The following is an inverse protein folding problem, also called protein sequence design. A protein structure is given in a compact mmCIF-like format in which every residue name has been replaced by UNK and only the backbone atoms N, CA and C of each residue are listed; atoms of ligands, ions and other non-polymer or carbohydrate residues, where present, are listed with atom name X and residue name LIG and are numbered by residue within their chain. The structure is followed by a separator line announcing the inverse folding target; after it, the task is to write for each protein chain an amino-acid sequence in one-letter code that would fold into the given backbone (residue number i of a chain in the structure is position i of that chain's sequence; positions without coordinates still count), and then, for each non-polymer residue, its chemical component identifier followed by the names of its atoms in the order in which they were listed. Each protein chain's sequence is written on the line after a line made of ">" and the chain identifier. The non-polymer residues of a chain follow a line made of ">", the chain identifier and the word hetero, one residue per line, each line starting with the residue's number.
data_IF_097937847856
#
_entry.id   IF_097937847856
#
_cell.length_a   1.000
_cell.length_b   1.000
_cell.length_c   1.000
_cell.angle_alpha   90.00
_cell.angle_beta   90.00
_cell.angle_gamma   90.00
#
_symmetry.space_group_name_H-M   'P 1'
#
loop_
_entity.id
_entity.type
_entity.pdbx_description
1 polymer ?
#
# COMPACT_ATOMS: atom_id res chain seq x y z
N UNK A 1 7.14 9.46 13.27
CA UNK A 1 6.56 10.44 13.42
C UNK A 1 5.60 10.39 14.09
N UNK A 2 5.24 11.08 15.20
CA UNK A 2 3.75 10.41 15.87
C UNK A 2 2.37 11.20 15.34
N UNK A 3 2.33 10.44 14.20
CA UNK A 3 1.46 10.62 13.38
C UNK A 3 -0.07 10.49 14.07
N UNK A 4 -0.12 9.65 15.07
CA UNK A 4 -1.35 10.26 16.18
C UNK A 4 -1.62 11.10 16.72
N UNK A 5 -0.91 12.03 17.41
CA UNK A 5 -0.43 13.35 17.99
C UNK A 5 -1.25 14.34 16.88
N UNK A 6 -0.71 14.07 15.93
CA UNK A 6 -1.32 15.01 14.72
C UNK A 6 -3.06 14.71 14.28
N UNK A 7 -2.94 13.25 13.55
CA UNK A 7 -4.29 12.97 13.85
C UNK A 7 -5.76 13.42 15.09
N UNK A 8 -5.34 13.40 16.10
CA UNK A 8 -5.64 13.81 17.65
C UNK A 8 -6.26 15.47 17.22
N UNK A 9 -4.87 16.13 16.71
CA UNK A 9 -4.91 17.96 16.55
C UNK A 9 -5.73 18.37 15.41
N UNK A 10 -5.43 17.33 14.28
CA UNK A 10 -7.10 17.26 13.22
C UNK A 10 -8.29 17.42 13.54
N UNK A 11 -8.51 16.14 14.44
CA UNK A 11 -9.94 15.59 14.67
C UNK A 11 -10.26 16.48 15.70
N UNK A 12 -9.76 17.00 16.27
CA UNK A 12 -10.39 18.27 17.45
C UNK A 12 -10.64 19.59 16.55
N UNK A 13 -9.87 19.82 15.67
CA UNK A 13 -10.10 21.07 14.63
C UNK A 13 -11.45 20.65 13.48
N UNK A 14 -11.43 19.29 13.06
CA UNK A 14 -12.51 19.39 12.15
C UNK A 14 -13.91 18.85 13.55
N UNK A 15 -13.75 18.86 14.90
CA UNK A 15 -14.77 18.54 15.53
C UNK A 15 -15.31 19.77 16.21
N UNK A 16 -14.36 20.70 16.33
CA UNK A 16 -14.78 22.28 16.56
C UNK A 16 -15.17 22.94 15.69
N UNK A 17 -15.04 23.05 14.23
CA UNK A 17 -15.37 23.18 13.23
C UNK A 17 -16.90 22.97 12.98
N UNK A 18 -17.42 21.79 13.41
CA UNK A 18 -18.54 21.11 13.29
C UNK A 18 -19.26 21.71 14.41
N UNK A 19 -19.08 21.83 15.70
CA UNK A 19 -19.89 22.05 16.79
C UNK A 19 -19.91 23.90 16.32
N UNK A 20 -18.89 24.63 16.17
CA UNK A 20 -18.84 26.26 15.66
C UNK A 20 -20.01 25.99 14.75
N UNK A 21 -20.00 25.72 13.93
CA UNK A 21 -21.32 25.86 12.35
C UNK A 21 -22.34 25.44 12.65
N UNK A 22 -22.58 24.18 13.81
CA UNK A 22 -23.69 24.38 14.07
C UNK A 22 -24.57 24.87 15.32
N UNK A 23 -23.99 25.86 15.73
CA UNK A 23 -24.14 26.67 16.74
C UNK A 23 -24.48 27.61 16.54
N UNK A 24 -23.36 28.20 15.14
CA UNK A 24 -23.64 29.94 14.64
C UNK A 24 -25.16 29.78 13.55
N UNK A 25 -25.55 28.59 13.30
CA UNK A 25 -26.21 28.22 12.73
C UNK A 25 -27.57 28.36 13.54
N UNK A 26 -27.26 27.94 14.68
CA UNK A 26 -28.84 27.95 15.71
C UNK A 26 -29.16 29.63 16.03
N UNK A 27 -27.73 30.61 16.30
CA UNK A 27 -27.89 31.41 16.72
C UNK A 27 -28.77 32.70 15.18
N UNK A 28 -27.89 31.78 14.51
CA UNK A 28 -28.78 32.89 13.21
C UNK A 28 -30.52 32.47 13.04
N UNK A 29 -31.00 30.49 13.16
CA UNK A 29 -32.24 30.48 13.27
C UNK A 29 -33.32 31.53 14.33
N UNK A 30 -32.10 31.52 15.38
CA UNK A 30 -33.09 31.96 16.29
C UNK A 30 -33.02 33.55 15.71
N UNK A 31 -32.32 34.67 15.86
CA UNK A 31 -32.36 35.67 15.09
C UNK A 31 -33.33 36.01 13.94
N UNK A 32 -33.20 34.95 13.20
CA UNK A 32 -34.60 34.45 11.99
C UNK A 32 -35.92 34.98 12.51
N UNK A 33 -36.15 33.95 13.57
CA UNK A 33 -37.55 33.35 14.37
C UNK A 33 -37.47 34.46 15.33
N UNK A 34 -37.12 35.34 15.45
CA UNK A 34 -37.70 36.51 16.18
C UNK A 34 -38.33 37.54 15.15
N UNK A 35 -37.27 37.94 14.05
CA UNK A 35 -37.97 38.89 12.90
C UNK A 35 -39.03 38.51 12.47
N UNK A 36 -39.24 37.18 12.53
CA UNK A 36 -40.29 36.55 11.70
C UNK A 36 -41.45 36.62 12.74
N UNK A 37 -41.63 36.30 13.81
CA UNK A 37 -42.80 36.68 14.85
C UNK A 37 -43.18 38.34 15.13
N UNK A 38 -41.77 39.05 14.77
CA UNK A 38 -42.05 40.51 14.31
C UNK A 38 -42.81 40.82 13.31
N UNK A 39 -42.27 40.10 12.24
CA UNK A 39 -43.29 40.10 11.00
C UNK A 39 -44.93 40.11 10.70
N UNK A 40 -45.04 38.52 11.75
CA UNK A 40 -46.40 38.30 12.12
C UNK A 40 -47.09 39.12 12.89
N UNK A 41 -46.35 39.39 14.18
CA UNK A 41 -47.35 40.87 14.72
C UNK A 41 -47.73 42.04 13.80
N UNK A 42 -46.75 42.79 12.72
CA UNK A 42 -46.58 43.40 12.29
C UNK A 42 -47.98 43.31 11.51
N UNK A 43 -47.95 42.15 10.55
CA UNK A 43 -49.51 41.70 9.51
C UNK A 43 -50.67 41.44 10.59
N UNK A 44 -50.36 40.73 11.47
CA UNK A 44 -51.69 41.13 11.87
C UNK A 44 -52.35 42.19 12.51
N UNK A 45 -52.16 43.60 12.71
CA UNK A 45 -52.45 44.82 13.05
C UNK A 45 -53.38 45.25 11.31
N UNK A 46 -54.79 45.08 11.80
CA UNK A 46 -55.57 45.42 11.36
C UNK A 46 -55.91 47.07 11.11
N UNK A 47 -55.43 48.10 11.10
CA UNK A 47 -55.47 49.22 11.08
C UNK A 47 -53.61 50.09 10.84
N UNK A 48 -53.73 49.65 9.50
CA UNK A 48 -51.81 50.04 9.16
C UNK A 48 -51.55 51.38 9.32
N UNK A 49 -52.14 52.42 9.69
CA UNK A 49 -51.71 53.57 10.20
C UNK A 49 -51.53 54.15 11.71
N UNK A 50 -51.90 52.79 12.68
CA UNK A 50 -51.18 53.82 14.60
C UNK A 50 -49.75 53.72 14.71
N UNK A 51 -49.11 54.63 14.40
CA UNK A 51 -47.08 54.85 14.71
C UNK A 51 -46.97 54.38 15.78
N UNK A 52 -47.72 54.09 16.67
CA UNK A 52 -47.70 53.58 18.18
C UNK A 52 -47.29 52.30 18.24
N UNK A 53 -48.25 51.43 17.69
CA UNK A 53 -47.86 49.89 17.87
C UNK A 53 -46.83 49.54 17.00
N UNK A 54 -46.36 50.06 15.83
CA UNK A 54 -45.05 49.63 15.08
C UNK A 54 -44.15 49.95 16.00
N UNK A 55 -43.78 51.12 16.30
CA UNK A 55 -42.87 51.51 17.34
C UNK A 55 -42.64 50.84 18.60
N UNK A 56 -43.78 50.20 19.72
CA UNK A 56 -43.73 49.00 20.30
C UNK A 56 -43.23 47.52 20.02
N UNK A 57 -43.79 47.00 18.56
CA UNK A 57 -43.09 45.93 18.20
C UNK A 57 -41.81 45.85 17.98
N UNK A 58 -41.18 46.96 17.30
CA UNK A 58 -39.85 47.08 17.19
C UNK A 58 -38.94 47.18 18.43
N UNK A 59 -39.45 48.06 19.12
CA UNK A 59 -38.74 48.16 20.63
C UNK A 59 -38.66 47.07 20.94
N UNK A 60 -39.80 46.06 21.23
CA UNK A 60 -39.29 44.70 21.70
C UNK A 60 -39.05 43.34 21.18
N UNK A 61 -38.94 43.71 19.88
CA UNK A 61 -37.45 42.68 18.70
C UNK A 61 -36.54 43.44 19.21
N UNK A 62 -35.97 45.06 19.37
CA UNK A 62 -35.12 45.50 19.55
C UNK A 62 -34.25 45.12 21.18
N UNK A 63 -35.30 44.86 21.76
CA UNK A 63 -34.94 44.14 23.24
C UNK A 63 -34.65 42.71 23.07
N UNK A 64 -35.42 41.90 22.24
CA UNK A 64 -35.06 40.17 22.80
C UNK A 64 -33.81 40.45 21.55
N UNK A 65 -33.52 40.81 20.77
CA UNK A 65 -32.30 40.82 19.64
C UNK A 65 -31.17 41.09 20.74
N UNK A 66 -30.98 42.09 21.44
CA UNK A 66 -30.00 42.90 22.35
C UNK A 66 -30.27 41.82 23.81
N UNK A 67 -30.96 40.67 24.04
CA UNK A 67 -31.07 39.99 25.05
C UNK A 67 -30.18 38.53 24.64
N UNK A 68 -30.31 38.37 23.18
CA UNK A 68 -29.67 37.29 22.47
C UNK A 68 -28.13 37.31 22.27
N UNK A 69 -27.86 39.03 22.33
CA UNK A 69 -26.25 39.05 22.30
C UNK A 69 -25.79 39.04 21.00
N UNK A 70 -26.53 38.52 19.46
CA UNK A 70 -26.03 37.39 18.35
C UNK A 70 -24.61 37.42 17.86
N UNK A 71 -24.01 38.65 17.69
CA UNK A 71 -23.28 39.31 17.35
C UNK A 71 -21.72 38.79 18.69
N UNK A 72 -21.98 38.77 19.89
CA UNK A 72 -20.82 39.01 21.05
C UNK A 72 -20.67 36.65 20.52
N UNK A 73 -21.88 36.27 20.71
CA UNK A 73 -21.93 34.67 20.66
C UNK A 73 -21.31 34.53 19.44
N UNK A 74 -21.39 35.03 18.15
CA UNK A 74 -21.02 34.50 16.43
C UNK A 74 -19.36 34.48 17.00
N UNK A 75 -19.22 36.25 17.48
CA UNK A 75 -17.57 36.49 17.62
C UNK A 75 -16.83 35.50 18.50
N UNK A 76 -17.69 34.75 19.77
CA UNK A 76 -17.05 33.83 21.02
C UNK A 76 -16.57 32.73 19.73
N UNK A 77 -17.42 32.21 19.41
CA UNK A 77 -17.66 31.05 18.43
C UNK A 77 -16.32 31.17 17.21
N UNK A 78 -16.34 31.97 16.49
CA UNK A 78 -15.41 32.94 15.90
C UNK A 78 -14.16 32.66 16.54
N UNK A 79 -13.26 33.35 17.66
CA UNK A 79 -12.41 33.35 18.50
C UNK A 79 -11.76 31.85 18.59
N UNK A 80 -13.15 31.27 19.16
CA UNK A 80 -12.84 29.64 19.53
C UNK A 80 -12.19 28.64 18.52
N UNK A 81 -12.80 28.79 16.83
CA UNK A 81 -12.19 28.36 16.16
C UNK A 81 -10.97 28.78 15.44
N UNK A 82 -10.92 29.77 15.33
CA UNK A 82 -9.56 30.04 15.43
C UNK A 82 -8.08 30.06 15.88
N UNK A 83 -8.49 29.74 17.67
CA UNK A 83 -7.38 29.26 18.08
C UNK A 83 -7.10 27.69 18.54
N UNK A 84 -7.91 27.11 17.60
CA UNK A 84 -7.51 25.49 16.77
C UNK A 84 -6.75 25.96 15.89
N UNK A 85 -7.82 26.28 14.91
CA UNK A 85 -7.23 26.77 13.59
C UNK A 85 -5.39 26.90 13.12
N UNK A 86 -5.24 27.95 14.39
CA UNK A 86 -3.97 28.18 14.35
C UNK A 86 -2.33 27.53 15.18
N UNK A 87 -3.08 26.76 16.20
CA UNK A 87 -2.27 25.35 16.52
C UNK A 87 -2.55 24.70 15.94
N UNK A 88 -2.80 23.92 15.02
CA UNK A 88 -2.91 22.98 14.58
C UNK A 88 -1.73 22.52 13.51
N UNK A 89 -1.47 23.94 12.92
CA UNK A 89 -0.15 24.18 11.52
C UNK A 89 0.88 24.33 12.52
N UNK A 90 0.90 25.13 13.42
CA UNK A 90 2.41 24.91 14.45
C UNK A 90 2.40 23.56 15.08
N UNK A 91 1.70 22.91 15.11
CA UNK A 91 1.82 21.38 15.48
C UNK A 91 2.38 20.67 14.32
N UNK A 92 2.16 20.81 12.88
CA UNK A 92 2.65 20.24 12.07
C UNK A 92 4.01 20.79 11.42
N UNK A 93 3.81 22.13 11.83
CA UNK A 93 5.62 22.64 11.34
C UNK A 93 6.55 22.03 12.43
N UNK A 94 6.09 21.60 13.66
CA UNK A 94 6.49 21.07 14.88
C UNK A 94 7.39 19.65 14.71
N UNK A 95 6.21 18.67 13.60
CA UNK A 95 6.40 17.35 13.57
C UNK A 95 7.23 17.32 12.02
N UNK A 96 6.54 17.87 11.24
CA UNK A 96 8.32 18.03 10.13
C UNK A 96 9.34 18.18 10.37
N UNK A 97 10.68 17.87 10.15
CA UNK A 97 12.24 18.10 10.07
C UNK A 97 12.34 18.66 9.26
N UNK A 98 12.30 20.05 8.84
CA UNK A 98 12.63 20.39 7.46
C UNK A 98 13.92 20.26 7.35
N UNK A 99 15.03 20.07 7.74
CA UNK A 99 16.49 19.05 7.61
C UNK A 99 16.68 18.50 7.64
N UNK A 100 16.71 16.86 6.60
CA UNK A 100 16.55 15.67 6.72
C UNK A 100 17.94 15.16 6.06
N UNK A 101 18.73 16.44 6.19
CA UNK A 101 20.55 16.17 5.58
C UNK A 101 21.08 15.91 6.56
N UNK A 102 20.80 15.93 8.11
CA UNK A 102 21.38 15.66 9.23
C UNK A 102 21.24 14.51 9.53
N UNK A 103 20.37 12.98 9.00
CA UNK A 103 20.50 12.14 9.31
C UNK A 103 21.62 11.27 7.95
N UNK A 104 21.42 12.18 6.96
CA UNK A 104 22.74 11.36 5.58
C UNK A 104 23.72 11.46 6.50
N UNK A 105 23.93 10.22 6.10
CA UNK A 105 25.62 9.70 6.32
C UNK A 105 26.25 9.42 4.73
N UNK A 106 27.46 9.80 4.83
CA UNK A 106 28.25 9.71 3.79
C UNK A 106 27.97 8.36 3.01
N UNK A 107 26.79 7.78 2.10
CA UNK A 107 26.92 6.67 1.66
C UNK A 107 27.42 6.75 0.13
N UNK A 108 28.52 5.73 -0.19
CA UNK A 108 29.16 6.11 -1.75
C UNK A 108 27.82 5.09 -2.29
N UNK A 109 27.66 6.07 -3.21
CA UNK A 109 26.48 5.64 -4.13
C UNK A 109 27.14 5.11 -5.78
N UNK A 110 26.83 3.77 -5.88
CA UNK A 110 26.87 3.07 -7.20
C UNK A 110 26.03 4.00 -8.06
N UNK A 111 26.82 5.16 -8.68
CA UNK A 111 25.41 6.23 -9.67
C UNK A 111 24.96 4.92 -10.80
N UNK A 112 25.85 4.20 -10.93
CA UNK A 112 25.56 3.24 -12.24
C UNK A 112 24.25 2.71 -11.63
N UNK A 113 24.39 2.30 -10.80
CA UNK A 113 23.38 0.89 -10.24
C UNK A 113 21.99 1.57 -10.05
N UNK A 114 22.34 3.18 -9.19
CA UNK A 114 21.79 3.78 -8.90
C UNK A 114 20.55 4.49 -10.53
N UNK A 115 21.14 4.65 -10.96
CA UNK A 115 20.60 5.07 -12.72
C UNK A 115 19.77 4.02 -13.26
N UNK A 116 20.45 2.89 -13.21
CA UNK A 116 19.42 1.78 -14.07
C UNK A 116 18.53 1.40 -12.88
N UNK A 117 18.19 1.36 -11.59
CA UNK A 117 16.98 1.38 -10.33
C UNK A 117 16.09 2.38 -11.19
N UNK A 118 16.51 3.29 -11.06
CA UNK A 118 15.61 4.56 -11.81
C UNK A 118 15.01 4.25 -12.66
N UNK A 119 15.68 3.86 -13.97
CA UNK A 119 15.24 3.46 -15.50
C UNK A 119 14.33 2.71 -15.46
N UNK A 120 14.79 1.45 -14.31
CA UNK A 120 13.78 0.26 -13.99
C UNK A 120 12.37 0.70 -13.81
N UNK A 121 12.70 1.67 -12.72
CA UNK A 121 11.34 2.09 -11.88
C UNK A 121 10.68 2.59 -13.07
N UNK A 122 11.30 3.67 -13.95
CA UNK A 122 10.06 4.44 -14.88
C UNK A 122 9.45 3.46 -15.70
N UNK A 123 10.33 2.00 -16.19
CA UNK A 123 9.50 1.45 -17.38
C UNK A 123 8.71 0.27 -16.04
N UNK A 124 8.68 0.07 -15.30
CA UNK A 124 7.85 -0.11 -14.56
C UNK A 124 6.60 0.59 -14.29
N UNK A 125 6.50 1.76 -14.44
CA UNK A 125 5.15 2.77 -14.14
C UNK A 125 5.03 3.04 -15.57
N UNK A 126 5.14 2.24 -16.64
CA UNK A 126 4.94 2.80 -17.95
C UNK A 126 5.67 3.73 -18.45
N UNK A 127 6.48 4.62 -17.84
CA UNK A 127 7.13 6.02 -18.27
C UNK A 127 8.06 5.56 -19.39
N UNK A 128 7.73 4.94 -20.60
CA UNK A 128 9.13 4.58 -20.97
C UNK A 128 10.02 5.43 -21.87
N UNK A 129 8.95 6.85 -21.90
CA UNK A 129 10.27 7.83 -22.60
C UNK A 129 11.22 8.85 -21.46
N UNK A 130 10.76 8.88 -20.45
CA UNK A 130 11.22 8.66 -19.25
C UNK A 130 12.60 8.14 -18.66
N UNK A 131 12.45 6.57 -18.75
CA UNK A 131 13.82 5.77 -18.88
C UNK A 131 14.78 5.85 -19.77
N UNK A 132 13.92 6.07 -21.30
CA UNK A 132 14.90 6.24 -22.14
C UNK A 132 15.75 7.34 -22.36
N UNK A 133 15.17 8.35 -21.68
CA UNK A 133 16.16 9.90 -21.79
C UNK A 133 16.69 9.38 -20.54
N UNK A 134 17.04 9.30 -19.83
CA UNK A 134 17.84 8.98 -18.31
C UNK A 134 18.38 8.16 -18.56
N UNK A 135 18.73 6.61 -19.91
CA UNK A 135 19.42 6.18 -20.07
C UNK A 135 20.11 6.72 -21.17
N UNK A 136 19.99 7.00 -21.88
CA UNK A 136 20.68 7.88 -22.56
C UNK A 136 21.59 9.10 -23.04
N UNK A 137 21.21 9.64 -21.12
CA UNK A 137 21.81 10.69 -20.72
C UNK A 137 22.94 9.94 -19.67
N UNK A 138 22.64 9.14 -18.97
CA UNK A 138 23.17 8.18 -18.40
C UNK A 138 24.44 7.30 -18.76
N UNK A 139 24.17 7.31 -19.80
CA UNK A 139 25.11 6.11 -20.67
C UNK A 139 24.98 5.02 -20.31
N UNK A 140 23.55 3.91 -19.92
CA UNK A 140 23.50 2.92 -18.71
C UNK A 140 22.78 2.30 -19.99
N UNK A 141 23.71 1.84 -21.27
CA UNK A 141 22.71 0.52 -22.00
C UNK A 141 21.87 -0.86 -21.52
N UNK A 142 22.72 -1.43 -21.09
CA UNK A 142 22.14 -2.17 -20.12
C UNK A 142 20.78 -2.62 -19.33
N UNK A 143 20.38 -1.45 -19.25
CA UNK A 143 18.95 -1.28 -18.64
C UNK A 143 17.98 -1.37 -19.79
N UNK A 144 17.82 -1.39 -21.09
CA UNK A 144 17.42 -1.62 -22.51
C UNK A 144 17.15 -3.22 -22.51
N UNK A 145 17.69 -4.29 -21.54
CA UNK A 145 17.05 -5.37 -21.91
C UNK A 145 15.46 -5.72 -21.32
N UNK A 146 15.55 -4.60 -19.91
CA UNK A 146 14.29 -4.98 -18.88
C UNK A 146 13.51 -3.69 -19.41
N UNK A 147 13.32 -3.20 -20.39
CA UNK A 147 12.68 -1.88 -21.04
C UNK A 147 11.56 -2.93 -22.02
N UNK A 148 12.00 -4.28 -22.84
CA UNK A 148 11.85 -4.68 -23.86
C UNK A 148 10.03 -5.69 -23.11
N UNK A 149 10.60 -6.19 -21.82
CA UNK A 149 10.19 -6.87 -20.94
C UNK A 149 8.83 -6.01 -20.81
N UNK A 150 8.87 -5.06 -19.75
CA UNK A 150 7.91 -4.12 -19.76
C UNK A 150 6.39 -3.29 -20.84
N UNK A 151 7.67 -3.51 -21.86
CA UNK A 151 6.71 -2.71 -23.08
C UNK A 151 5.74 -4.33 -23.50
N UNK A 152 5.96 -5.59 -23.41
CA UNK A 152 5.95 -6.48 -23.60
C UNK A 152 4.22 -6.65 -22.85
N UNK A 153 5.00 -6.57 -21.73
CA UNK A 153 4.16 -6.48 -20.64
C UNK A 153 2.72 -5.59 -20.66
N UNK A 154 3.17 -4.55 -20.82
CA UNK A 154 2.06 -3.20 -21.09
C UNK A 154 1.43 -3.28 -22.32
N UNK A 155 1.92 -4.05 -23.61
CA UNK A 155 0.86 -4.41 -24.60
C UNK A 155 -0.14 -5.67 -23.95
N UNK A 156 0.26 -6.52 -23.33
CA UNK A 156 -0.79 -7.16 -22.61
C UNK A 156 -2.00 -6.34 -21.35
N UNK A 157 -1.20 -5.75 -21.11
CA UNK A 157 -2.05 -4.81 -20.40
C UNK A 157 -3.20 -3.61 -20.75
N UNK A 158 -2.77 -3.16 -21.78
CA UNK A 158 -3.65 -2.31 -22.83
C UNK A 158 -4.80 -3.32 -23.30
N UNK A 159 -4.67 -4.34 -23.51
CA UNK A 159 -5.40 -5.38 -24.32
C UNK A 159 -6.46 -5.91 -23.37
N UNK A 160 -6.19 -6.55 -21.86
CA UNK A 160 -7.20 -6.72 -20.88
C UNK A 160 -8.16 -5.17 -20.06
N UNK A 161 -7.68 -3.70 -20.63
CA UNK A 161 -8.30 -2.35 -20.34
C UNK A 161 -9.50 -2.88 -21.17
N UNK A 162 -9.49 -2.98 -22.43
CA UNK A 162 -10.29 -3.25 -23.63
C UNK A 162 -11.11 -4.93 -23.49
N UNK A 163 -10.57 -5.05 -22.57
CA UNK A 163 -11.30 -6.70 -22.18
C UNK A 163 -10.86 -8.05 -23.54
N UNK A 164 -9.72 -7.49 -24.39
CA UNK A 164 -8.81 -8.45 -24.87
C UNK A 164 -7.91 -9.62 -24.41
N UNK A 165 -8.41 -10.85 -23.91
CA UNK A 165 -7.96 -11.68 -24.06
C UNK A 165 -6.27 -12.50 -24.77
N UNK A 166 -6.58 -12.09 -25.66
CA UNK A 166 -5.29 -12.43 -26.77
C UNK A 166 -4.11 -12.44 -26.43
N UNK A 167 -3.92 -11.62 -26.41
CA UNK A 167 -2.38 -11.50 -26.00
C UNK A 167 -1.81 -11.98 -25.04
N UNK A 168 -2.56 -11.40 -23.48
CA UNK A 168 -2.59 -12.18 -22.40
C UNK A 168 -2.51 -14.14 -22.62
N UNK A 169 -3.37 -14.66 -23.59
CA UNK A 169 -3.74 -16.22 -23.67
C UNK A 169 -2.28 -16.40 -24.27
N UNK A 170 -1.57 -15.81 -25.17
CA UNK A 170 -0.21 -16.31 -26.17
C UNK A 170 0.52 -15.93 -25.18
N UNK A 171 0.71 -14.76 -24.26
CA UNK A 171 1.87 -15.31 -23.26
C UNK A 171 1.62 -15.83 -22.23
N UNK A 172 0.87 -16.21 -21.65
CA UNK A 172 0.80 -17.45 -20.72
C UNK A 172 0.74 -19.00 -21.59
N UNK A 173 0.77 -19.44 -23.08
CA UNK A 173 1.13 -20.64 -23.36
C UNK A 173 2.18 -20.48 -24.18
N UNK A 174 3.20 -19.21 -23.97
CA UNK A 174 4.26 -19.16 -24.18
C UNK A 174 5.18 -19.95 -23.26
N UNK A 175 4.49 -19.15 -22.13
CA UNK A 175 5.07 -19.58 -20.67
C UNK A 175 4.88 -20.34 -20.23
N UNK A 176 4.43 -21.39 -20.06
CA UNK A 176 2.92 -22.20 -19.67
C UNK A 176 4.08 -23.13 -18.76
N UNK A 177 4.94 -24.06 -19.17
CA UNK A 177 5.88 -24.84 -18.88
C UNK A 177 6.47 -24.23 -17.46
N UNK A 178 7.17 -22.39 -17.40
CA UNK A 178 7.68 -21.88 -16.49
C UNK A 178 6.21 -21.59 -15.36
N UNK A 179 5.26 -21.25 -15.93
CA UNK A 179 3.92 -21.15 -15.02
C UNK A 179 3.48 -22.29 -14.23
N UNK A 180 3.65 -23.34 -14.46
CA UNK A 180 3.12 -24.72 -13.85
C UNK A 180 4.57 -25.10 -13.01
N UNK A 181 5.64 -24.88 -13.65
CA UNK A 181 7.03 -25.41 -12.39
C UNK A 181 6.68 -23.79 -11.22
N UNK A 182 6.08 -23.28 -11.08
CA UNK A 182 5.76 -22.02 -10.24
C UNK A 182 4.57 -22.02 -9.54
N UNK A 183 3.74 -23.25 -9.76
CA UNK A 183 2.26 -23.31 -9.28
C UNK A 183 0.98 -22.52 -9.36
N UNK A 184 1.84 -21.37 -10.54
CA UNK A 184 0.75 -21.12 -10.98
C UNK A 184 -0.59 -21.54 -11.83
N UNK A 185 -1.48 -20.47 -11.27
CA UNK A 185 -3.35 -20.88 -11.86
C UNK A 185 -3.53 -19.54 -13.04
N UNK A 186 -2.83 -19.34 -13.57
CA UNK A 186 -3.26 -17.75 -14.54
C UNK A 186 -3.72 -18.40 -15.73
N UNK A 187 -3.38 -19.68 -16.58
CA UNK A 187 -4.23 -20.12 -17.39
C UNK A 187 -5.96 -20.46 -17.24
N UNK A 188 -5.61 -21.00 -15.74
CA UNK A 188 -7.24 -21.16 -15.55
C UNK A 188 -8.59 -19.80 -15.57
N UNK A 189 -7.79 -18.91 -14.76
CA UNK A 189 -8.06 -17.60 -14.25
C UNK A 189 -8.63 -16.92 -15.85
N UNK A 190 -7.58 -16.98 -16.71
CA UNK A 190 -7.61 -16.35 -18.22
C UNK A 190 -8.76 -16.99 -18.74
N UNK A 191 -8.89 -18.44 -18.61
CA UNK A 191 -10.06 -19.49 -18.99
C UNK A 191 -11.36 -18.65 -18.44
N UNK A 192 -10.83 -18.44 -17.12
CA UNK A 192 -12.51 -18.13 -16.26
C UNK A 192 -13.32 -16.90 -16.72
N UNK A 193 -12.02 -16.05 -17.05
CA UNK A 193 -12.55 -14.46 -17.93
C UNK A 193 -13.23 -14.41 -19.03
N UNK A 194 -12.63 -15.16 -20.12
CA UNK A 194 -12.98 -15.64 -21.27
C UNK A 194 -14.60 -16.49 -21.41
N UNK A 195 -14.72 -17.17 -20.34
CA UNK A 195 -16.05 -18.02 -20.68
C UNK A 195 -16.65 -17.19 -19.41
N UNK A 196 -17.09 -15.99 -18.85
CA UNK A 196 -18.17 -15.08 -18.38
C UNK A 196 -17.87 -14.05 -19.84
N UNK A 197 -17.27 -13.66 -20.39
CA UNK A 197 -17.52 -13.30 -21.43
C UNK A 197 -18.20 -13.68 -22.54
N UNK A 198 -17.96 -14.99 -22.96
CA UNK A 198 -18.86 -16.12 -23.50
C UNK A 198 -20.62 -15.87 -22.94
N UNK A 199 -20.11 -16.05 -22.14
CA UNK A 199 -21.54 -16.32 -21.27
C UNK A 199 -22.34 -15.21 -21.09
N UNK A 200 -21.97 -14.16 -21.15
CA UNK A 200 -22.36 -12.36 -21.22
C UNK A 200 -22.86 -12.60 -22.74
N UNK A 201 -22.61 -12.44 -23.95
CA UNK A 201 -22.37 -12.19 -24.96
C UNK A 201 -22.69 -13.28 -26.13
N UNK A 202 -22.97 -14.84 -25.87
CA UNK A 202 -22.61 -15.62 -26.58
C UNK A 202 -24.02 -16.38 -26.68
N UNK A 203 -23.93 -18.05 -27.09
CA UNK A 203 -25.25 -18.88 -26.90
C UNK A 203 -24.87 -19.72 -25.88
N UNK A 204 -25.85 -20.47 -25.36
CA UNK A 204 -25.45 -21.68 -24.22
C UNK A 204 -24.41 -22.31 -24.60
N UNK A 205 -24.72 -23.10 -26.48
CA UNK A 205 -23.81 -23.76 -27.01
C UNK A 205 -22.48 -23.04 -27.34
N UNK A 206 -21.96 -22.30 -27.41
CA UNK A 206 -20.71 -21.45 -27.15
C UNK A 206 -20.26 -22.15 -25.69
N UNK A 207 -20.89 -21.21 -24.84
CA UNK A 207 -20.63 -21.25 -23.17
C UNK A 207 -19.97 -23.02 -23.21
N UNK A 208 -20.96 -23.85 -23.53
CA UNK A 208 -20.84 -25.36 -22.97
C UNK A 208 -19.49 -25.71 -24.16
N UNK A 209 -19.21 -25.25 -25.40
CA UNK A 209 -18.51 -25.97 -26.21
C UNK A 209 -16.67 -25.45 -25.38
N UNK A 210 -16.87 -24.28 -24.99
CA UNK A 210 -15.22 -23.47 -24.32
C UNK A 210 -15.24 -24.10 -22.97
N UNK A 211 -15.80 -24.37 -22.23
CA UNK A 211 -15.83 -24.73 -20.93
C UNK A 211 -15.23 -26.40 -21.33
N UNK A 212 -16.10 -27.10 -21.78
CA UNK A 212 -15.19 -28.66 -22.32
C UNK A 212 -14.14 -28.37 -22.82
N UNK A 213 -13.56 -27.72 -23.76
CA UNK A 213 -12.34 -27.71 -24.18
C UNK A 213 -11.59 -27.18 -23.39
N UNK A 214 -11.33 -25.73 -22.51
CA UNK A 214 -10.78 -24.77 -21.87
C UNK A 214 -10.88 -25.00 -20.61
N UNK A 215 -11.73 -25.81 -20.10
CA UNK A 215 -12.03 -25.99 -18.42
C UNK A 215 -12.08 -27.15 -17.85
N UNK A 216 -12.21 -28.47 -18.90
CA UNK A 216 -12.38 -29.82 -18.41
C UNK A 216 -11.22 -30.16 -17.99
N UNK A 217 -9.71 -29.62 -18.36
CA UNK A 217 -8.68 -30.33 -17.87
C UNK A 217 -8.67 -29.68 -16.02
N UNK A 218 -8.66 -28.70 -15.99
CA UNK A 218 -8.87 -27.99 -15.04
C UNK A 218 -10.02 -28.79 -13.90
N UNK A 219 -10.83 -29.13 -14.09
CA UNK A 219 -11.60 -29.74 -13.02
C UNK A 219 -11.64 -30.59 -12.09
N UNK A 220 -10.43 -31.71 -12.25
CA UNK A 220 -9.80 -32.67 -11.02
C UNK A 220 -9.70 -31.94 -10.33
N UNK A 221 -8.40 -30.82 -10.37
CA UNK A 221 -8.23 -29.98 -8.97
C UNK A 221 -8.97 -28.72 -8.64
N UNK A 222 -10.24 -28.33 -9.53
CA UNK A 222 -11.07 -27.11 -9.30
C UNK A 222 -12.38 -27.65 -9.23
N UNK A 223 -12.69 -28.31 -9.12
CA UNK A 223 -14.32 -29.16 -9.46
C UNK A 223 -15.20 -28.18 -8.90
N UNK A 224 -15.26 -27.65 -7.26
CA UNK A 224 -16.80 -26.54 -7.63
C UNK A 224 -16.37 -25.09 -8.05
N UNK A 225 -15.35 -24.59 -8.28
CA UNK A 225 -15.53 -23.71 -9.20
C UNK A 225 -15.61 -24.09 -10.57
N UNK A 226 -15.48 -24.91 -11.11
CA UNK A 226 -16.31 -25.67 -12.42
C UNK A 226 -17.52 -25.43 -12.76
N UNK A 227 -18.58 -26.25 -11.48
CA UNK A 227 -18.96 -26.56 -11.46
C UNK A 227 -20.50 -25.48 -11.05
N UNK A 228 -19.71 -23.97 -10.36
CA UNK A 228 -20.51 -23.02 -10.58
C UNK A 228 -20.47 -22.42 -11.77
N UNK A 229 -19.17 -21.98 -12.39
CA UNK A 229 -19.24 -21.86 -13.92
C UNK A 229 -20.29 -22.49 -14.79
N UNK A 230 -20.25 -23.52 -14.53
CA UNK A 230 -21.27 -24.49 -15.51
C UNK A 230 -22.67 -24.17 -15.55
N UNK A 231 -22.90 -24.01 -14.29
CA UNK A 231 -24.43 -23.00 -14.10
C UNK A 231 -24.76 -22.13 -13.98
N UNK A 232 -23.84 -21.24 -14.69
CA UNK A 232 -23.74 -19.78 -15.03
C UNK A 232 -24.79 -20.05 -16.50
N UNK A 233 -23.84 -21.25 -17.23
CA UNK A 233 -24.46 -21.59 -18.87
C UNK A 233 -26.19 -21.44 -18.94
N UNK A 234 -26.72 -22.01 -18.29
CA UNK A 234 -28.21 -22.29 -18.13
C UNK A 234 -28.72 -21.12 -17.46
N UNK A 235 -28.43 -20.02 -17.45
CA UNK A 235 -28.49 -18.59 -16.78
C UNK A 235 -28.14 -17.70 -17.93
N UNK A 236 -27.71 -18.36 -19.32
CA UNK A 236 -27.33 -17.27 -20.08
C UNK A 236 -28.32 -16.29 -20.72
N UNK A 237 -28.62 -15.17 -21.46
CA UNK A 237 -29.53 -14.36 -21.50
C UNK A 237 -30.90 -13.64 -19.98
N UNK A 238 -30.17 -14.42 -19.08
CA UNK A 238 -30.86 -13.92 -17.71
C UNK A 238 -30.08 -14.17 -16.45
N UNK A 239 -29.13 -13.37 -16.62
CA UNK A 239 -27.70 -13.40 -15.83
C UNK A 239 -28.37 -12.36 -14.28
N UNK A 240 -28.88 -11.66 -14.89
CA UNK A 240 -29.26 -11.15 -13.04
C UNK A 240 -29.70 -12.05 -12.01
N UNK A 241 -30.70 -12.99 -12.69
CA UNK A 241 -30.85 -14.30 -11.79
C UNK A 241 -30.09 -15.47 -10.98
N UNK A 242 -28.78 -14.97 -12.26
CA UNK A 242 -27.99 -16.30 -11.71
C UNK A 242 -27.46 -16.13 -10.58
N UNK A 243 -27.18 -17.24 -9.83
CA UNK A 243 -26.97 -18.04 -8.34
C UNK A 243 -25.16 -17.53 -7.97
N UNK A 244 -24.60 -17.11 -8.61
CA UNK A 244 -23.29 -17.29 -9.35
C UNK A 244 -22.84 -15.74 -10.36
N UNK A 245 -23.28 -14.88 -9.81
CA UNK A 245 -23.61 -13.26 -10.61
C UNK A 245 -22.10 -12.74 -9.83
N UNK A 246 -21.28 -13.36 -8.91
CA UNK A 246 -20.17 -12.56 -8.45
C UNK A 246 -18.96 -12.46 -9.28
N UNK A 247 -19.35 -14.09 -9.69
CA UNK A 247 -17.90 -14.50 -10.71
C UNK A 247 -18.28 -13.93 -12.05
N UNK A 248 -19.06 -12.81 -12.29
CA UNK A 248 -19.38 -12.09 -13.11
C UNK A 248 -18.81 -9.87 -12.71
N UNK A 249 -18.46 -10.23 -11.74
CA UNK A 249 -18.08 -8.93 -11.02
C UNK A 249 -16.62 -8.63 -11.86
N UNK A 250 -16.36 -6.72 -11.96
CA UNK A 250 -15.45 -6.22 -12.71
C UNK A 250 -14.05 -6.66 -12.22
N UNK A 251 -14.20 -6.75 -10.68
CA UNK A 251 -12.80 -7.07 -9.69
C UNK A 251 -11.83 -8.32 -9.89
N UNK A 252 -13.09 -9.75 -10.55
CA UNK A 252 -11.79 -10.51 -11.23
C UNK A 252 -10.93 -10.07 -12.21
N UNK A 253 -11.50 -9.21 -13.74
CA UNK A 253 -10.52 -8.14 -14.24
C UNK A 253 -9.25 -8.08 -13.22
N UNK A 254 -9.49 -6.99 -12.34
CA UNK A 254 -8.57 -6.25 -11.56
C UNK A 254 -7.61 -7.81 -10.89
N UNK A 255 -7.79 -7.98 -9.93
CA UNK A 255 -7.25 -9.10 -9.94
C UNK A 255 -6.56 -10.21 -10.76
N UNK A 256 -7.39 -10.41 -11.92
CA UNK A 256 -5.94 -11.04 -12.87
C UNK A 256 -5.04 -10.10 -13.19
N UNK A 257 -5.29 -8.80 -13.85
CA UNK A 257 -4.21 -7.43 -14.09
C UNK A 257 -3.14 -7.97 -12.85
N UNK A 258 -3.30 -8.10 -11.76
CA UNK A 258 -2.35 -7.44 -10.60
C UNK A 258 -1.46 -8.92 -10.86
N UNK A 259 -2.62 -10.26 -10.54
CA UNK A 259 -1.55 -11.43 -10.58
C UNK A 259 -0.97 -11.71 -12.13
N UNK A 260 -1.19 -11.10 -13.65
CA UNK A 260 0.02 -11.35 -14.74
C UNK A 260 1.04 -10.10 -14.22
N UNK A 261 0.79 -8.95 -13.95
CA UNK A 261 2.42 -8.31 -13.50
C UNK A 261 3.25 -9.19 -12.60
N UNK A 262 2.56 -9.33 -11.54
CA UNK A 262 3.54 -10.22 -10.66
C UNK A 262 4.03 -11.47 -11.45
N UNK A 263 3.06 -12.54 -11.94
CA UNK A 263 3.82 -13.47 -12.95
C UNK A 263 4.94 -13.25 -13.83
N UNK A 264 4.44 -12.31 -14.39
CA UNK A 264 5.10 -11.08 -15.53
C UNK A 264 6.52 -10.92 -14.75
N UNK A 265 6.70 -10.32 -13.86
CA UNK A 265 7.96 -10.09 -13.01
C UNK A 265 8.93 -10.63 -12.73
N UNK A 266 8.11 -12.04 -11.85
CA UNK A 266 8.88 -13.19 -11.14
C UNK A 266 9.26 -13.77 -12.63
N UNK A 267 8.66 -14.06 -13.74
CA UNK A 267 9.48 -14.91 -15.03
C UNK A 267 10.90 -14.02 -15.58
N UNK A 268 11.08 -12.39 -15.23
CA UNK A 268 12.03 -12.07 -15.97
C UNK A 268 13.03 -11.74 -14.92
N UNK A 269 12.66 -12.16 -13.97
CA UNK A 269 13.50 -12.38 -12.50
C UNK A 269 13.58 -10.70 -11.75
N UNK A 270 12.27 -9.94 -12.16
CA UNK A 270 12.02 -8.22 -11.88
C UNK A 270 11.62 -8.94 -10.00
N UNK A 271 11.91 -7.67 -9.56
CA UNK A 271 10.69 -7.82 -8.26
C UNK A 271 9.74 -6.96 -8.59
N UNK A 272 8.43 -7.28 -7.66
CA UNK A 272 6.72 -7.13 -8.50
C UNK A 272 6.94 -5.74 -7.86
N UNK A 273 7.58 -5.50 -6.85
CA UNK A 273 7.82 -3.58 -6.25
C UNK A 273 8.82 -3.15 -6.93
N UNK A 274 9.06 -2.14 -7.51
CA UNK A 274 10.28 -1.13 -7.84
C UNK A 274 10.95 -1.00 -6.24
N UNK A 275 12.22 -1.39 -6.83
CA UNK A 275 13.27 -1.58 -5.52
C UNK A 275 13.78 0.18 -5.17
N UNK A 276 13.27 1.22 -6.06
CA UNK A 276 13.39 2.66 -5.68
C UNK A 276 12.61 2.81 -5.08
N UNK A 277 11.11 2.52 -5.13
CA UNK A 277 9.98 2.47 -4.20
C UNK A 277 9.83 1.69 -2.54
N UNK A 278 10.57 0.53 -2.94
CA UNK A 278 10.47 -0.26 -1.77
C UNK A 278 12.08 0.37 -1.23
N UNK A 279 12.77 1.23 -1.15
CA UNK A 279 14.15 2.10 -0.56
C UNK A 279 13.68 3.18 -0.07
N UNK A 280 12.98 3.73 -0.59
CA UNK A 280 12.15 5.04 -0.34
C UNK A 280 11.08 5.25 1.07
N UNK A 281 10.55 3.74 1.08
CA UNK A 281 9.96 3.76 1.89
C UNK A 281 10.21 3.15 2.93
N UNK A 282 11.09 2.02 2.81
CA UNK A 282 12.30 1.76 3.47
C UNK A 282 13.05 3.13 4.64
N UNK A 283 13.35 4.06 3.83
CA UNK A 283 13.88 5.41 3.98
C UNK A 283 13.40 5.92 4.96
N UNK A 284 12.16 6.61 4.85
CA UNK A 284 10.60 7.12 5.39
C UNK A 284 10.29 6.36 6.95
N UNK A 285 10.37 5.25 6.72
CA UNK A 285 10.34 3.90 8.02
C UNK A 285 11.66 4.65 9.17
N UNK A 286 12.45 4.21 8.69
CA UNK A 286 14.04 3.94 9.01
C UNK A 286 14.21 5.96 9.42
N UNK A 287 14.03 7.36 8.63
CA UNK A 287 14.10 8.22 8.85
C UNK A 287 14.09 9.25 10.16
N UNK A 288 12.72 8.74 10.91
CA UNK A 288 12.66 9.23 12.52
C UNK A 288 13.61 8.86 13.34
N UNK A 289 14.12 7.50 13.51
CA UNK A 289 14.95 7.16 13.81
C UNK A 289 16.29 7.60 14.17
N UNK A 290 17.00 7.84 12.65
CA UNK A 290 18.35 8.29 11.79
C UNK A 290 18.36 9.74 12.67
N UNK A 291 17.19 10.64 12.34
CA UNK A 291 17.54 12.01 13.09
C UNK A 291 17.46 12.01 14.24
N UNK A 292 16.89 11.01 15.31
CA UNK A 292 17.28 10.80 16.60
C UNK A 292 18.09 10.99 16.90
N UNK A 293 18.90 10.03 16.01
CA UNK A 293 20.22 9.43 16.53
C UNK A 293 21.08 10.66 15.93
N UNK A 294 21.04 11.67 15.17
CA UNK A 294 22.13 12.52 14.22
C UNK A 294 21.56 13.72 15.32
N UNK A 295 20.91 13.92 16.27
CA UNK A 295 20.68 14.93 17.09
C UNK A 295 21.30 14.53 18.21
N UNK A 296 21.13 13.35 18.95
CA UNK A 296 22.13 13.08 20.01
C UNK A 296 23.40 13.02 19.76
N UNK A 297 23.90 12.46 18.68
CA UNK A 297 25.06 12.41 18.33
C UNK A 297 25.86 13.87 17.85
N UNK A 298 25.21 14.89 17.75
CA UNK A 298 25.28 16.19 17.33
C UNK A 298 26.70 16.49 17.93
N UNK A 299 27.30 15.84 18.54
CA UNK A 299 28.19 16.77 19.47
C UNK A 299 29.82 15.94 18.83
N UNK A 300 29.61 14.66 18.14
CA UNK A 300 30.34 13.74 18.00
C UNK A 300 30.25 13.43 16.51
N UNK A 301 29.91 14.35 15.78
CA UNK A 301 29.70 14.37 13.95
C UNK A 301 30.80 13.42 13.42
N UNK A 302 32.08 13.28 13.80
CA UNK A 302 32.76 12.62 13.26
C UNK A 302 32.81 11.31 13.26
N UNK A 303 32.30 10.70 14.68
CA UNK A 303 32.07 9.24 15.13
C UNK A 303 30.69 9.07 14.32
N UNK A 304 29.54 9.74 14.20
CA UNK A 304 28.67 9.30 13.69
C UNK A 304 28.89 9.22 12.03
N UNK A 305 29.91 10.09 11.42
CA UNK A 305 30.27 9.63 9.91
C UNK A 305 30.34 8.45 9.98
N UNK A 306 31.86 8.15 10.92
CA UNK A 306 32.78 6.76 10.41
C UNK A 306 32.17 5.82 10.80
N UNK A 307 30.74 5.60 11.65
CA UNK A 307 29.88 4.84 12.07
C UNK A 307 29.39 3.69 11.10
N UNK A 308 29.86 2.51 10.78
CA UNK A 308 29.56 1.27 9.97
C UNK A 308 28.18 0.44 10.45
N UNK A 309 27.99 0.86 11.87
CA UNK A 309 26.30 0.09 12.06
C UNK A 309 26.06 0.97 13.18
N UNK A 310 25.10 1.02 12.96
CA UNK A 310 23.65 1.67 13.68
C UNK A 310 23.50 1.18 15.11
N UNK A 311 23.66 2.19 16.57
CA UNK A 311 23.48 1.92 17.76
C UNK A 311 22.22 0.93 18.25
N UNK A 312 21.18 1.59 17.40
CA UNK A 312 20.09 0.78 18.10
C UNK A 312 19.10 0.38 16.70
N UNK A 313 18.49 -0.70 16.88
CA UNK A 313 17.76 -1.23 15.62
C UNK A 313 16.75 -0.28 14.88
N UNK A 314 16.96 -0.33 13.84
CA UNK A 314 15.34 0.15 12.30
C UNK A 314 14.42 -0.50 12.64
N UNK A 315 13.27 -0.56 13.01
CA UNK A 315 12.17 -1.53 12.79
C UNK A 315 11.54 -0.71 11.59
N UNK A 316 11.51 -1.57 10.38
CA UNK A 316 11.19 -1.45 9.45
C UNK A 316 10.07 -2.20 8.63
N UNK A 317 9.47 -2.49 10.02
CA UNK A 317 8.40 -3.54 10.06
C UNK A 317 8.35 -4.91 9.18
N UNK A 318 7.26 -5.72 8.95
CA UNK A 318 7.37 -7.12 8.74
C UNK A 318 7.45 -7.23 6.76
N UNK A 319 7.17 -6.32 6.22
CA UNK A 319 6.54 -6.23 5.06
C UNK A 319 7.94 -5.46 3.89
N UNK A 320 8.79 -5.31 4.98
CA UNK A 320 10.18 -5.08 4.13
C UNK A 320 11.17 -6.20 4.16
N UNK A 321 10.94 -6.92 5.30
CA UNK A 321 11.29 -8.64 5.04
C UNK A 321 11.53 -9.30 3.85
N UNK A 322 12.04 -9.26 3.07
CA UNK A 322 12.09 -9.92 1.89
C UNK A 322 12.94 -11.41 1.69
N UNK A 323 13.76 -11.38 2.59
CA UNK A 323 14.76 -12.93 2.26
C UNK A 323 14.61 -13.24 4.04
N UNK A 324 14.71 -14.08 4.21
CA UNK A 324 15.15 -15.21 5.64
C UNK A 324 15.86 -14.82 5.53
N UNK A 325 17.26 -13.93 6.51
CA UNK A 325 18.42 -14.05 7.06
C UNK A 325 18.69 -14.79 8.03
N UNK A 326 19.91 -15.91 7.96
CA UNK A 326 19.87 -16.87 8.96
C UNK A 326 20.88 -15.88 9.73
N UNK A 327 20.91 -15.42 11.37
CA UNK A 327 22.08 -15.12 11.86
C UNK A 327 23.22 -16.62 12.91
N UNK A 328 23.96 -16.82 12.78
CA UNK A 328 24.49 -17.91 13.05
C UNK A 328 24.54 -17.10 14.49
N UNK A 329 23.89 -18.24 15.76
CA UNK A 329 23.99 -17.65 17.03
C UNK A 329 24.94 -18.24 18.12
N UNK A 330 25.82 -18.73 17.41
CA UNK A 330 27.22 -19.18 18.11
C UNK A 330 28.39 -18.07 17.30
N UNK A 331 28.27 -18.04 15.90
CA UNK A 331 29.36 -17.43 15.80
C UNK A 331 29.13 -15.42 15.72
N UNK A 332 27.71 -15.23 15.25
CA UNK A 332 26.77 -13.95 15.42
C UNK A 332 27.32 -13.55 13.67
N UNK A 333 27.70 -14.51 12.87
CA UNK A 333 27.66 -13.91 11.72
C UNK A 333 26.65 -14.80 11.21
N UNK A 334 26.41 -13.61 9.82
CA UNK A 334 25.54 -14.03 9.05
C UNK A 334 25.59 -14.98 8.17
N UNK A 335 24.27 -16.05 8.21
CA UNK A 335 24.70 -17.16 6.74
C UNK A 335 24.86 -16.61 5.80
N UNK A 336 25.76 -17.30 4.13
CA UNK A 336 25.81 -16.72 3.23
C UNK A 336 26.14 -18.30 2.58
N UNK A 337 26.46 -17.86 1.10
CA UNK A 337 27.27 -19.08 -0.03
C UNK A 337 28.11 -19.81 0.74
N UNK A 338 29.10 -19.41 1.34
CA UNK A 338 30.18 -19.53 1.21
C UNK A 338 30.20 -20.49 2.45
N UNK A 339 29.69 -19.43 3.63
CA UNK A 339 28.84 -20.15 5.11
C UNK A 339 27.46 -20.55 5.49
N UNK A 340 27.03 -21.44 4.86
CA UNK A 340 25.82 -21.87 4.76
C UNK A 340 24.88 -22.50 6.21
N UNK A 341 24.09 -21.89 6.38
CA UNK A 341 22.81 -22.31 7.84
C UNK A 341 22.75 -23.50 7.84
N UNK A 342 23.47 -24.63 8.62
CA UNK A 342 23.00 -25.87 8.51
C UNK A 342 22.09 -26.20 9.86
N UNK A 343 21.16 -27.00 9.32
CA UNK A 343 20.23 -28.22 10.31
C UNK A 343 21.05 -29.06 10.85
N UNK A 344 20.86 -28.98 12.18
CA UNK A 344 21.41 -30.39 12.75
C UNK A 344 20.37 -31.63 13.20
N UNK A 345 20.11 -32.64 13.60
CA UNK A 345 19.60 -33.76 13.69
C UNK A 345 18.59 -33.00 14.96
N UNK A 346 18.87 -32.58 15.80
CA UNK A 346 18.03 -32.25 16.63
C UNK A 346 17.28 -30.46 16.40
N UNK A 347 17.23 -30.26 14.87
CA UNK A 347 16.21 -29.19 14.17
C UNK A 347 16.77 -27.83 14.90
N UNK A 348 18.11 -27.30 15.59
CA UNK A 348 18.86 -26.46 15.54
C UNK A 348 19.36 -26.09 14.41
N UNK A 349 19.63 -24.79 13.99
CA UNK A 349 20.63 -24.35 12.81
C UNK A 349 22.03 -23.60 13.73
N UNK A 350 23.16 -24.07 12.76
CA UNK A 350 24.44 -23.12 13.29
C UNK A 350 25.14 -22.83 11.57
N UNK A 351 26.05 -22.12 11.25
CA UNK A 351 26.49 -21.80 10.37
C UNK A 351 27.89 -22.87 10.19
N UNK A 352 27.70 -23.23 8.83
CA UNK A 352 29.04 -24.42 8.53
C UNK A 352 30.35 -23.93 9.22
N UNK A 353 31.00 -23.00 9.21
CA UNK A 353 31.84 -23.18 9.71
C UNK A 353 31.54 -22.98 11.03
N UNK A 354 30.81 -22.57 12.14
CA UNK A 354 30.70 -22.90 13.11
C UNK A 354 30.58 -24.50 13.63
N UNK A 355 30.00 -25.67 12.50
CA UNK A 355 29.80 -26.76 12.79
C UNK A 355 31.23 -27.53 12.88
N UNK A 356 31.85 -26.63 11.66
CA UNK A 356 33.44 -26.96 11.27
C UNK A 356 34.31 -26.76 12.56
N UNK A 357 34.15 -25.75 13.61
CA UNK A 357 35.06 -25.28 14.00
C UNK A 357 34.74 -26.55 15.54
N UNK A 358 33.54 -26.59 15.76
CA UNK A 358 32.85 -27.31 16.49
C UNK A 358 33.40 -29.15 16.55
N UNK A 359 32.80 -29.65 15.28
CA UNK A 359 33.47 -30.52 14.86
C UNK A 359 34.99 -31.10 15.05
N UNK A 360 35.68 -30.04 14.81
CA UNK A 360 37.31 -30.18 14.37
C UNK A 360 37.60 -30.39 13.12
N UNK A 361 36.93 -30.09 12.50
CA UNK A 361 37.06 -30.40 10.84
C UNK A 361 36.42 -31.63 10.32
N UNK A 362 35.36 -31.94 10.43
CA UNK A 362 34.83 -33.10 10.77
C UNK A 362 35.37 -34.45 11.20
N UNK A 363 36.93 -34.48 12.35
CA UNK A 363 37.17 -35.41 13.07
C UNK A 363 36.44 -35.81 14.19
N UNK A 364 35.04 -35.61 14.73
CA UNK A 364 34.48 -35.57 15.99
C UNK A 364 33.12 -35.14 15.63
N UNK A 365 32.15 -35.97 16.94
CA UNK A 365 30.86 -35.47 17.28
C UNK A 365 31.38 -33.82 18.22
N UNK A 366 30.00 -33.37 18.18
CA UNK A 366 30.09 -32.49 18.57
C UNK A 366 28.88 -32.07 19.05
N UNK A 367 28.65 -31.07 20.51
CA UNK A 367 27.12 -31.43 21.34
C UNK A 367 26.59 -29.80 20.63
N UNK A 368 25.42 -29.70 20.14
CA UNK A 368 24.76 -28.95 20.21
C UNK A 368 24.45 -28.05 20.85
N UNK A 369 24.75 -26.77 21.36
CA UNK A 369 25.28 -25.37 22.11
C UNK A 369 23.59 -25.21 22.61
N UNK A 370 22.34 -25.29 22.21
CA UNK A 370 21.35 -25.37 22.41
C UNK A 370 20.85 -25.75 23.42
N UNK A 371 21.09 -27.57 22.88
CA UNK A 371 20.60 -29.17 23.93
C UNK A 371 21.40 -29.79 24.16
N UNK A 372 21.08 -30.96 24.70
CA UNK A 372 22.47 -32.07 25.06
C UNK A 372 22.28 -33.21 23.84
N UNK A 373 21.95 -32.93 22.87
CA UNK A 373 21.99 -33.91 21.78
C UNK A 373 23.35 -33.19 20.87
N UNK A 374 23.98 -34.28 20.34
CA UNK A 374 25.16 -34.83 20.00
C UNK A 374 24.99 -34.64 18.39
N UNK A 375 25.70 -34.35 17.49
CA UNK A 375 26.14 -34.23 16.27
C UNK A 375 27.05 -34.58 15.29
N UNK A 376 27.40 -35.18 14.45
CA UNK A 376 28.60 -35.27 13.49
C UNK A 376 28.55 -33.83 12.36
N UNK A 377 29.46 -33.52 11.99
CA UNK A 377 29.32 -32.82 11.12
C UNK A 377 28.42 -33.03 9.10
N UNK A 378 28.84 -34.61 9.17
CA UNK A 378 28.33 -35.47 8.25
C UNK A 378 26.66 -35.41 8.41
N UNK A 379 25.86 -35.23 9.68
CA UNK A 379 24.84 -35.61 9.75
C UNK A 379 23.51 -34.35 9.65
N UNK A 380 24.86 -32.73 8.97
CA UNK A 380 24.21 -31.66 9.32
C UNK A 380 24.03 -30.97 7.99
N UNK A 381 22.56 -31.10 7.65
CA UNK A 381 22.17 -30.74 6.27
C UNK A 381 22.07 -29.11 5.96
N UNK A 382 22.44 -28.53 4.67
CA UNK A 382 22.44 -27.18 4.53
C UNK A 382 20.62 -27.18 4.21
N UNK A 383 20.78 -25.76 4.77
CA UNK A 383 18.98 -25.19 4.97
C UNK A 383 19.28 -24.12 3.34
N UNK A 384 18.34 -24.54 2.46
CA UNK A 384 17.72 -23.13 2.05
C UNK A 384 17.02 -22.89 2.01
N UNK A 385 16.89 -20.83 1.95
CA UNK A 385 15.18 -20.11 2.25
C UNK A 385 14.87 -20.31 0.85
#
# INVERSE_FOLDING_TARGET
>A
MELDTLKDAFDRVVKRQKLSSFRSQEIVDQVGHEIEQALAKIKAINDPLSPVHLKSILSELKLKLNTVGPLNLLEGLQKERNINLSKYPKLLEKSFSPDISKAYRNVDFDFHLVNQIVANHFYQQGLFDLGDCLIDEAGEPEAIAIRSHFLEMYQVLEALKVKNLGPALNWITLNREKLNQNGSMLELKLHRLQFVEIVKKGTKADALSYARTHLAPFASLHMNEFQKLVVCIIWVGKLDSCPHAELMAPIHWEEFTQEIIKQFCSLVGQSYWSPLSVAIAAGIEGLPTLLKLANVMAAKRQEWQEMKQLPVPVELGKELQFHSIFVCPVSRDQGSEENPPMLMPCQHVLCNQSIMKLSKNTSRTFKCPYCPTEASAAQCRQLHF
#
